data_IF_010970535161
#
_entry.id   IF_010970535161
#
_cell.length_a   1.000
_cell.length_b   1.000
_cell.length_c   1.000
_cell.angle_alpha   90.00
_cell.angle_beta   90.00
_cell.angle_gamma   90.00
#
_symmetry.space_group_name_H-M   'P 1'
#
loop_
_entity.id
_entity.type
_entity.pdbx_description
1 polymer ?
#
# COMPACT_ATOMS: atom_id res chain seq x y z
N UNK A 1 -3.87 15.01 -2.64
CA UNK A 1 -4.92 16.14 -3.29
C UNK A 1 -3.91 17.55 -2.80
N UNK A 2 -4.21 17.72 -1.62
CA UNK A 2 -3.38 19.51 -1.31
C UNK A 2 -1.78 19.41 -1.67
N UNK A 3 -0.83 18.43 -1.84
CA UNK A 3 0.61 18.45 -2.28
C UNK A 3 0.49 18.92 -3.73
N UNK A 4 -0.58 18.39 -4.51
CA UNK A 4 -0.31 18.45 -6.41
C UNK A 4 -1.31 19.31 -6.79
N UNK A 5 -2.59 19.83 -5.86
CA UNK A 5 -3.76 20.52 -6.44
C UNK A 5 -3.48 22.04 -5.31
N UNK A 6 -2.71 22.28 -4.22
CA UNK A 6 -2.63 23.14 -3.77
C UNK A 6 -4.48 23.66 -2.85
N UNK A 7 -5.51 22.74 -2.79
CA UNK A 7 -6.30 22.91 -2.04
C UNK A 7 -5.80 22.56 -0.51
N UNK A 8 -6.71 23.93 -0.12
CA UNK A 8 -7.01 23.58 1.33
C UNK A 8 -7.51 21.80 2.12
N UNK A 9 -6.68 21.30 2.93
CA UNK A 9 -6.84 19.95 3.14
C UNK A 9 -8.10 19.34 3.89
N UNK A 10 -8.79 20.64 4.23
CA UNK A 10 -10.18 20.27 4.53
C UNK A 10 -11.13 19.61 3.23
N UNK A 11 -11.25 20.83 2.20
CA UNK A 11 -11.45 20.53 1.37
C UNK A 11 -11.27 19.47 0.58
N UNK A 12 -10.37 19.18 -0.02
CA UNK A 12 -10.04 17.98 -0.53
C UNK A 12 -10.24 16.99 0.31
N UNK A 13 -10.48 17.01 1.63
CA UNK A 13 -11.37 15.70 2.34
C UNK A 13 -12.39 15.63 2.09
N UNK A 14 -13.37 16.71 1.59
CA UNK A 14 -14.84 16.54 1.27
C UNK A 14 -15.50 16.62 0.21
N UNK A 15 -14.09 16.99 -0.81
CA UNK A 15 -14.60 16.38 -2.52
C UNK A 15 -14.33 14.79 -2.06
N UNK A 16 -13.41 14.13 -1.78
CA UNK A 16 -12.89 12.92 -1.61
C UNK A 16 -14.18 11.99 -1.14
N UNK A 17 -14.67 12.15 -0.20
CA UNK A 17 -15.58 11.91 0.85
C UNK A 17 -17.26 12.02 -0.02
N UNK A 18 -17.10 13.31 -0.71
CA UNK A 18 -18.34 13.11 -1.56
C UNK A 18 -18.54 11.92 -2.77
N UNK A 19 -17.03 12.20 -3.65
CA UNK A 19 -17.14 11.48 -4.55
C UNK A 19 -17.10 9.78 -4.02
N UNK A 20 -16.39 9.37 -3.18
CA UNK A 20 -16.71 7.86 -2.70
C UNK A 20 -18.19 7.69 -1.89
N UNK A 21 -18.79 8.24 -1.31
CA UNK A 21 -20.18 8.40 -1.19
C UNK A 21 -20.87 8.09 -2.43
N UNK A 22 -21.02 9.11 -3.52
CA UNK A 22 -21.73 8.97 -4.53
C UNK A 22 -22.09 7.68 -5.56
N UNK A 23 -20.74 6.98 -6.01
CA UNK A 23 -20.82 5.83 -6.92
C UNK A 23 -20.72 4.94 -6.02
N UNK A 24 -20.39 4.85 -4.58
CA UNK A 24 -20.65 3.87 -3.57
C UNK A 24 -22.36 3.55 -3.66
N UNK A 25 -23.11 4.89 -3.57
CA UNK A 25 -25.11 4.76 -3.34
C UNK A 25 -25.09 4.26 -4.64
N UNK A 26 -24.87 4.62 -5.49
CA UNK A 26 -25.14 4.30 -7.20
C UNK A 26 -24.95 2.88 -7.56
N UNK A 27 -23.87 2.78 -7.18
CA UNK A 27 -23.10 1.33 -8.30
C UNK A 27 -23.47 -0.15 -6.77
N UNK A 28 -23.68 0.32 -6.02
CA UNK A 28 -23.78 -1.15 -5.16
C UNK A 28 -22.66 -1.98 -4.72
N UNK A 29 -22.61 -2.61 -4.34
CA UNK A 29 -21.30 -3.87 -4.04
C UNK A 29 -20.53 -4.62 -4.65
N UNK A 30 -20.99 -4.28 -6.72
CA UNK A 30 -20.68 -4.70 -7.83
C UNK A 30 -20.04 -3.54 -8.48
N UNK A 31 -20.36 -2.01 -8.07
CA UNK A 31 -19.54 -1.01 -7.85
C UNK A 31 -18.30 -1.00 -7.83
N UNK A 32 -18.83 -1.18 -6.36
CA UNK A 32 -17.03 -0.65 -5.39
C UNK A 32 -16.28 -2.18 -5.94
N UNK A 33 -16.60 -3.47 -6.39
CA UNK A 33 -15.48 -4.64 -6.91
C UNK A 33 -15.11 -4.27 -8.20
N UNK A 34 -15.83 -3.48 -9.15
CA UNK A 34 -15.23 -3.06 -10.53
C UNK A 34 -14.18 -2.02 -9.91
N UNK A 35 -14.73 -0.93 -9.70
CA UNK A 35 -14.01 0.10 -9.31
C UNK A 35 -12.59 0.17 -8.22
N UNK A 36 -12.31 -1.39 -7.55
CA UNK A 36 -11.67 -1.55 -6.28
C UNK A 36 -10.62 -2.27 -7.66
N UNK A 37 -10.77 -3.02 -8.93
CA UNK A 37 -10.40 -3.75 -9.67
C UNK A 37 -9.39 -2.65 -10.80
N UNK A 38 -10.00 -1.69 -11.21
CA UNK A 38 -9.70 -0.67 -12.11
C UNK A 38 -8.79 0.27 -11.34
N UNK A 39 -9.08 0.71 -9.96
CA UNK A 39 -7.91 1.32 -9.14
C UNK A 39 -6.53 0.78 -8.68
N UNK A 40 -6.69 -0.92 -8.34
CA UNK A 40 -5.89 -1.47 -8.22
C UNK A 40 -4.48 -1.78 -9.37
N UNK A 41 -5.30 -1.67 -10.69
CA UNK A 41 -4.76 -1.94 -11.90
C UNK A 41 -3.98 -0.60 -12.12
N UNK A 42 -4.40 0.44 -11.97
CA UNK A 42 -4.03 2.29 -12.22
C UNK A 42 -2.84 2.28 -11.44
N UNK A 43 -3.01 2.08 -9.86
CA UNK A 43 -2.37 2.02 -9.15
C UNK A 43 -1.02 1.16 -8.93
N UNK A 44 -1.30 -0.07 -9.71
CA UNK A 44 -0.11 -1.10 -9.89
C UNK A 44 0.63 -0.65 -10.96
N UNK A 45 0.70 0.00 -12.09
CA UNK A 45 0.93 0.34 -13.27
C UNK A 45 1.37 2.00 -13.01
N UNK A 46 1.06 2.84 -12.41
CA UNK A 46 1.66 4.26 -12.14
C UNK A 46 2.72 3.52 -11.20
N UNK A 47 2.91 3.21 -10.20
CA UNK A 47 3.70 2.85 -8.89
C UNK A 47 4.84 2.10 -10.04
N UNK A 48 4.99 1.40 -10.49
CA UNK A 48 6.53 0.78 -11.38
C UNK A 48 6.43 1.48 -12.29
N UNK A 49 5.98 2.45 -12.89
CA UNK A 49 5.99 3.18 -13.95
C UNK A 49 6.99 4.75 -13.89
N UNK A 50 6.25 4.94 -12.34
CA UNK A 50 7.01 5.71 -11.60
C UNK A 50 8.43 5.71 -11.27
N UNK A 51 8.67 4.15 -10.27
CA UNK A 51 10.02 3.47 -10.03
C UNK A 51 11.13 3.88 -10.92
N UNK A 52 11.59 4.00 -11.82
CA UNK A 52 12.74 4.15 -12.85
C UNK A 52 13.03 5.28 -12.81
N UNK A 53 11.65 6.96 -12.73
CA UNK A 53 12.27 7.59 -12.72
C UNK A 53 12.79 7.92 -11.09
N UNK A 54 11.75 8.12 -10.04
CA UNK A 54 12.28 8.32 -8.67
C UNK A 54 13.97 7.47 -8.53
N UNK A 55 14.69 5.87 -9.25
CA UNK A 55 15.68 5.95 -8.83
C UNK A 55 16.74 6.36 -9.88
N UNK A 56 16.00 7.20 -11.07
CA UNK A 56 17.73 7.48 -11.89
C UNK A 56 17.71 9.39 -11.40
N UNK A 57 16.75 9.75 -10.50
CA UNK A 57 17.07 11.15 -10.41
C UNK A 57 18.31 11.17 -9.51
N UNK A 58 18.88 12.70 -10.01
CA UNK A 58 20.23 12.90 -9.70
C UNK A 58 20.44 13.19 -8.02
N UNK A 59 19.27 13.64 -7.39
CA UNK A 59 19.24 14.04 -5.73
C UNK A 59 19.17 12.99 -5.37
N UNK A 60 18.92 11.81 -5.58
CA UNK A 60 19.39 10.28 -4.85
C UNK A 60 20.22 9.43 -4.83
N UNK A 61 21.09 9.40 -3.54
CA UNK A 61 22.09 8.58 -3.63
C UNK A 61 21.81 7.01 -3.48
N UNK A 62 23.13 5.96 -4.22
CA UNK A 62 22.70 4.98 -4.06
C UNK A 62 21.63 4.17 -3.01
N UNK A 63 20.77 3.65 -2.92
CA UNK A 63 19.76 2.92 -1.49
C UNK A 63 20.79 2.22 -1.07
N UNK A 64 21.57 1.29 -1.35
CA UNK A 64 22.44 0.16 -0.83
C UNK A 64 23.38 0.80 0.42
N UNK A 65 23.99 2.16 -0.29
CA UNK A 65 25.02 2.90 0.86
C UNK A 65 24.29 3.53 1.74
N UNK A 66 23.15 4.37 1.33
CA UNK A 66 22.43 5.14 2.48
C UNK A 66 21.59 4.35 3.22
N UNK A 67 21.26 2.94 3.25
CA UNK A 67 20.52 2.23 4.31
C UNK A 67 21.82 1.71 5.07
N UNK A 68 22.99 1.69 4.91
CA UNK A 68 24.03 1.03 6.41
C UNK A 68 24.60 2.75 6.73
N UNK A 69 25.21 3.08 6.19
CA UNK A 69 26.10 4.30 6.11
C UNK A 69 25.77 5.60 6.10
N UNK A 70 26.07 6.23 7.21
CA UNK A 70 25.59 7.36 7.50
C UNK A 70 25.96 8.87 6.22
N UNK A 71 25.64 8.43 5.15
CA UNK A 71 26.41 9.02 4.20
C UNK A 71 25.34 10.79 4.09
N UNK A 72 23.80 10.80 4.04
CA UNK A 72 23.00 12.26 4.26
C UNK A 72 22.35 12.18 5.59
N UNK A 73 21.49 11.01 6.02
CA UNK A 73 21.23 10.75 7.08
C UNK A 73 21.01 9.31 7.59
N UNK A 74 20.56 9.47 9.25
CA UNK A 74 21.18 8.35 9.57
C UNK A 74 19.72 7.14 9.09
N UNK A 75 20.76 5.55 9.02
CA UNK A 75 20.37 4.92 8.06
C UNK A 75 18.81 4.61 8.55
N UNK A 76 18.45 4.06 7.59
CA UNK A 76 16.60 3.88 7.82
C UNK A 76 16.47 2.44 7.95
N UNK A 77 17.91 1.71 7.78
CA UNK A 77 17.22 0.53 8.06
C UNK A 77 18.20 0.51 9.61
N UNK A 78 17.27 0.36 10.86
CA UNK A 78 17.66 0.60 12.09
C UNK A 78 17.77 -0.71 12.46
N UNK A 79 18.17 -0.56 13.94
CA UNK A 79 18.53 -1.92 14.62
C UNK A 79 17.18 -2.00 15.85
N UNK A 80 17.03 -3.12 16.17
CA UNK A 80 15.84 -3.70 16.63
C UNK A 80 16.43 -3.77 18.23
N UNK A 81 16.23 -2.59 19.04
CA UNK A 81 16.73 -2.43 20.42
C UNK A 81 15.38 -4.05 21.40
N UNK A 82 16.40 -4.44 22.04
CA UNK A 82 15.56 -5.92 23.13
C UNK A 82 14.30 -5.17 23.32
N UNK A 83 14.38 -4.30 24.09
CA UNK A 83 13.11 -4.01 24.91
C UNK A 83 11.86 -2.95 24.02
N UNK A 84 11.96 -3.10 22.97
CA UNK A 84 10.85 -2.75 21.51
C UNK A 84 10.54 -4.19 20.92
N UNK A 85 11.31 -5.44 21.45
CA UNK A 85 10.61 -6.60 20.95
C UNK A 85 9.20 -7.06 20.33
N UNK A 86 8.35 -6.76 21.68
CA UNK A 86 6.99 -7.14 21.84
C UNK A 86 6.54 -6.21 20.50
N UNK A 87 6.71 -4.96 21.26
CA UNK A 87 6.10 -4.26 20.06
C UNK A 87 5.96 -4.53 18.39
N UNK A 88 7.18 -4.47 17.86
CA UNK A 88 7.52 -5.43 16.63
C UNK A 88 6.78 -6.62 16.41
N UNK A 89 6.86 -7.72 17.01
CA UNK A 89 6.34 -8.78 17.23
C UNK A 89 4.59 -8.42 17.29
N UNK A 90 4.15 -7.29 18.16
CA UNK A 90 2.60 -6.87 18.10
C UNK A 90 2.17 -6.31 16.87
N UNK A 91 2.91 -5.87 16.25
CA UNK A 91 2.88 -4.89 14.41
C UNK A 91 2.96 -5.97 13.78
N UNK A 92 4.02 -6.69 13.67
CA UNK A 92 3.86 -8.32 12.76
C UNK A 92 2.49 -8.83 13.01
N UNK A 93 1.92 -9.12 13.67
CA UNK A 93 0.49 -9.91 13.88
C UNK A 93 -0.31 -9.17 13.50
N UNK A 94 -0.79 -7.72 13.95
CA UNK A 94 -1.17 -6.74 13.50
C UNK A 94 -1.24 -6.86 12.05
N UNK A 95 -0.49 -6.70 11.45
CA UNK A 95 -0.33 -6.84 10.13
C UNK A 95 -0.81 -7.78 9.52
N UNK A 96 -0.12 -9.02 9.90
CA UNK A 96 -0.71 -10.04 9.26
C UNK A 96 -2.14 -10.95 9.16
N UNK A 97 -2.16 -10.93 10.83
CA UNK A 97 -3.53 -11.48 10.95
C UNK A 97 -4.55 -10.48 10.80
N UNK A 98 -4.54 -9.31 11.20
CA UNK A 98 -5.57 -8.24 11.35
C UNK A 98 -6.74 -8.40 10.14
N UNK A 99 -6.32 -8.56 8.85
CA UNK A 99 -6.55 -8.50 8.03
C UNK A 99 -7.94 -9.82 7.86
N UNK A 100 -7.78 -11.13 8.89
CA UNK A 100 -8.45 -11.89 9.06
C UNK A 100 -10.14 -11.54 10.09
N UNK A 101 -9.85 -10.46 10.39
CA UNK A 101 -11.31 -10.02 11.23
C UNK A 101 -11.68 -9.28 10.52
N UNK A 102 -11.35 -8.54 9.33
CA UNK A 102 -12.45 -7.58 8.20
C UNK A 102 -13.29 -7.88 7.35
N UNK A 103 -14.85 -7.40 7.45
CA UNK A 103 -16.05 -7.76 6.75
C UNK A 103 -15.98 -8.24 5.92
N UNK A 104 -15.26 -7.16 4.61
CA UNK A 104 -15.18 -7.11 3.60
C UNK A 104 -14.47 -8.93 3.02
N UNK A 105 -13.29 -9.24 3.99
CA UNK A 105 -12.43 -10.27 3.35
C UNK A 105 -13.91 -11.61 3.86
N UNK A 106 -14.20 -11.40 4.86
CA UNK A 106 -15.15 -12.39 4.78
C UNK A 106 -16.23 -12.73 3.81
N UNK A 107 -17.15 -11.20 3.70
CA UNK A 107 -17.81 -11.01 2.13
C UNK A 107 -17.44 -11.56 0.97
N UNK A 108 -15.90 -11.52 0.59
CA UNK A 108 -15.51 -11.79 -0.75
C UNK A 108 -15.55 -13.24 -0.61
N UNK A 109 -15.00 -14.25 0.72
CA UNK A 109 -14.78 -15.39 1.03
C UNK A 109 -16.18 -15.69 0.48
N UNK A 110 -16.85 -15.73 1.20
CA UNK A 110 -18.58 -16.34 1.07
C UNK A 110 -18.85 -15.95 -0.11
N UNK A 111 -18.49 -15.15 -0.67
CA UNK A 111 -19.54 -15.43 -2.02
C UNK A 111 -18.90 -15.84 -3.48
N UNK A 112 -17.78 -16.44 -2.92
CA UNK A 112 -16.99 -17.25 -4.16
C UNK A 112 -17.97 -18.88 -4.31
N UNK A 113 -17.78 -19.25 -5.42
CA UNK A 113 -18.87 -20.04 -5.86
C UNK A 113 -18.25 -21.62 -5.57
N UNK A 114 -17.16 -21.78 -4.82
CA UNK A 114 -16.84 -22.87 -4.16
C UNK A 114 -15.50 -22.36 -3.38
N UNK A 115 -15.41 -23.32 -2.17
CA UNK A 115 -14.48 -23.34 -1.14
C UNK A 115 -13.07 -23.51 -1.81
N UNK A 116 -13.23 -24.19 -3.13
CA UNK A 116 -11.61 -24.40 -3.89
C UNK A 116 -11.45 -23.16 -4.82
N UNK A 117 -12.32 -22.59 -4.79
CA UNK A 117 -11.85 -21.00 -5.63
C UNK A 117 -11.70 -19.85 -4.58
N UNK A 118 -12.39 -19.87 -3.45
CA UNK A 118 -11.97 -19.11 -2.49
C UNK A 118 -10.78 -19.43 -1.97
N UNK A 119 -10.23 -20.62 -1.77
CA UNK A 119 -8.55 -20.73 -0.90
C UNK A 119 -7.65 -20.75 -2.13
N UNK A 120 -7.91 -20.87 -3.72
CA UNK A 120 -6.96 -20.36 -4.81
C UNK A 120 -6.95 -19.05 -4.99
N UNK A 121 -8.08 -18.48 -4.57
CA UNK A 121 -8.01 -16.74 -4.60
C UNK A 121 -7.23 -16.05 -3.44
N UNK A 122 -7.33 -16.63 -2.67
CA UNK A 122 -6.06 -16.51 -0.96
C UNK A 122 -4.77 -16.25 -1.53
N UNK A 123 -4.29 -17.67 -1.73
CA UNK A 123 -3.13 -17.93 -2.24
C UNK A 123 -2.33 -16.81 -3.69
N UNK A 124 -3.49 -16.76 -4.84
CA UNK A 124 -2.94 -15.46 -5.57
C UNK A 124 -2.91 -14.18 -5.35
N UNK A 125 -3.91 -13.89 -4.10
CA UNK A 125 -3.58 -12.35 -3.13
C UNK A 125 -2.61 -12.36 -2.57
N UNK A 126 -2.14 -13.54 -1.83
CA UNK A 126 -0.69 -13.76 -1.43
C UNK A 126 0.45 -13.26 -2.14
N UNK A 127 0.38 -13.72 -3.02
CA UNK A 127 1.57 -13.84 -4.22
C UNK A 127 1.56 -12.15 -4.62
N UNK A 128 0.30 -11.73 -5.17
CA UNK A 128 -0.31 -10.31 -5.94
C UNK A 128 0.50 -9.20 -4.70
N UNK A 129 0.03 -9.14 -3.28
CA UNK A 129 0.41 -8.55 -2.11
C UNK A 129 1.91 -8.12 -1.82
N UNK A 130 2.58 -9.09 -2.39
CA UNK A 130 3.82 -9.20 -2.12
C UNK A 130 4.64 -8.11 -3.11
N UNK A 131 4.19 -8.53 -4.31
CA UNK A 131 4.52 -7.79 -5.73
C UNK A 131 4.22 -6.48 -5.61
N UNK A 132 3.19 -6.30 -5.10
CA UNK A 132 2.65 -4.94 -4.76
C UNK A 132 3.05 -3.93 -3.87
N UNK A 133 3.98 -4.64 -2.77
CA UNK A 133 4.36 -3.87 -1.75
C UNK A 133 5.77 -3.33 -2.13
N UNK A 134 6.45 -3.97 -3.22
CA UNK A 134 7.70 -3.55 -3.70
C UNK A 134 7.71 -2.61 -4.08
N UNK A 135 7.30 -1.80 -5.20
CA UNK A 135 6.89 -0.05 -5.37
C UNK A 135 7.51 0.67 -4.39
N UNK A 136 6.09 0.98 -3.60
CA UNK A 136 6.22 1.70 -2.07
C UNK A 136 7.30 1.63 -1.12
N UNK A 137 7.97 0.82 -1.09
CA UNK A 137 8.71 0.14 0.01
C UNK A 137 10.16 0.97 -0.81
N UNK A 138 9.91 0.53 -2.38
CA UNK A 138 11.31 1.29 -2.81
C UNK A 138 11.46 2.70 -3.04
N UNK A 139 10.54 3.49 -3.43
CA UNK A 139 10.08 5.15 -3.31
C UNK A 139 10.39 5.19 -1.89
N UNK A 140 9.68 4.50 -0.84
CA UNK A 140 9.88 5.66 0.80
C UNK A 140 11.95 5.20 0.48
N UNK A 141 12.21 4.19 0.11
CA UNK A 141 13.79 3.91 0.44
C UNK A 141 14.38 5.36 0.06
N UNK A 142 13.99 5.79 -1.32
CA UNK A 142 14.81 7.01 -2.00
C UNK A 142 14.43 8.02 -1.57
N UNK A 143 13.29 8.25 -0.95
CA UNK A 143 12.80 9.59 0.15
C UNK A 143 13.58 9.66 0.89
N UNK A 144 14.20 8.15 1.36
CA UNK A 144 14.84 8.83 2.87
C UNK A 144 16.14 8.85 2.46
N UNK A 145 16.48 8.83 0.95
CA UNK A 145 18.11 8.88 0.62
C UNK A 145 18.29 10.32 -0.02
N UNK A 146 17.34 11.14 0.10
CA UNK A 146 17.41 12.47 -0.70
C UNK A 146 17.83 13.68 0.34
#
# INVERSE_FOLDING_TARGET
>A
MSVIIGLPFIVCIWISAAVAIVYTLMGGLHSVAYTDVVQLILMFISLWFCLPFVLKNPSSLNIAQTALNNSLQAPWLGTLPSEKAWRWIDNLCVLTLGCLGYQEFHQRTLSACSSATAKFNCFVAAAIILIFGIPPVLIGAVAAST
#
